data_IF_689194423305
#
_entry.id   IF_689194423305
#
_cell.length_a   1.000
_cell.length_b   1.000
_cell.length_c   1.000
_cell.angle_alpha   90.00
_cell.angle_beta   90.00
_cell.angle_gamma   90.00
#
_symmetry.space_group_name_H-M   'P 1'
#
loop_
_entity.id
_entity.type
_entity.pdbx_description
1 polymer ?
#
# COMPACT_ATOMS: atom_id res chain seq x y z
N UNK A 1 -3.54 16.81 22.77
CA UNK A 1 -2.90 16.89 24.06
C UNK A 1 -3.46 18.45 24.22
N UNK A 2 -3.13 18.83 25.25
CA UNK A 2 -3.30 20.63 26.16
C UNK A 2 -2.31 20.53 27.23
N UNK A 3 -1.97 21.79 27.54
CA UNK A 3 -1.09 22.00 28.66
C UNK A 3 -1.91 22.79 29.74
N UNK A 4 -1.88 22.19 30.83
CA UNK A 4 -2.19 22.57 32.22
C UNK A 4 -1.70 23.02 33.14
N UNK A 5 -1.91 23.73 33.86
CA UNK A 5 -1.35 24.00 35.49
C UNK A 5 -2.27 24.34 36.16
N UNK A 6 -2.74 24.52 37.61
CA UNK A 6 -3.11 25.37 38.76
C UNK A 6 -2.83 26.32 38.91
N UNK A 7 -3.39 27.17 40.19
CA UNK A 7 -2.95 27.64 41.37
C UNK A 7 -2.17 27.11 42.40
N UNK A 8 -3.11 25.68 42.43
CA UNK A 8 -2.52 24.50 43.34
C UNK A 8 -2.68 23.44 42.89
N UNK A 9 -1.65 21.92 43.82
CA UNK A 9 -2.21 21.26 42.82
C UNK A 9 -3.59 20.78 42.67
N UNK A 10 -3.94 19.75 41.89
CA UNK A 10 -5.50 19.42 41.83
C UNK A 10 -5.98 18.40 40.74
N UNK A 11 -7.15 18.01 40.38
CA UNK A 11 -7.24 17.39 39.21
C UNK A 11 -8.80 18.01 38.60
N UNK A 12 -8.90 17.38 36.95
CA UNK A 12 -10.06 17.58 36.48
C UNK A 12 -10.43 16.67 35.69
N UNK A 13 -11.89 15.88 36.02
CA UNK A 13 -11.78 15.05 35.08
C UNK A 13 -12.66 15.37 33.74
N UNK A 14 -12.46 14.80 32.76
CA UNK A 14 -12.83 15.03 31.45
C UNK A 14 -13.48 13.76 30.48
N UNK A 15 -14.49 14.49 30.01
CA UNK A 15 -15.31 13.75 29.01
C UNK A 15 -14.94 14.21 27.47
N UNK A 16 -15.58 12.88 26.80
CA UNK A 16 -15.14 13.22 25.18
C UNK A 16 -16.60 12.59 24.68
N UNK A 17 -17.17 12.86 24.20
CA UNK A 17 -18.91 12.60 24.26
C UNK A 17 -19.93 13.23 24.09
N UNK A 18 -21.02 12.98 24.74
CA UNK A 18 -22.59 13.59 25.06
C UNK A 18 -22.76 13.61 26.63
N UNK A 19 -24.54 13.91 26.81
CA UNK A 19 -24.75 13.86 28.19
C UNK A 19 -25.28 12.23 28.58
N UNK A 20 -25.03 11.92 27.48
CA UNK A 20 -25.31 10.33 28.03
C UNK A 20 -24.45 8.69 27.70
N UNK A 21 -23.31 9.41 27.36
CA UNK A 21 -22.24 8.62 27.08
C UNK A 21 -21.20 9.69 26.49
N UNK A 22 -19.74 8.47 25.92
CA UNK A 22 -18.78 9.04 26.11
C UNK A 22 -17.10 8.66 26.52
N UNK A 23 -16.40 8.99 26.50
CA UNK A 23 -15.23 8.60 27.15
C UNK A 23 -14.40 9.32 28.09
N UNK A 24 -14.09 8.80 29.28
CA UNK A 24 -13.80 9.67 30.20
C UNK A 24 -12.34 9.37 30.88
N UNK A 25 -11.31 10.39 31.26
CA UNK A 25 -10.01 10.65 32.07
C UNK A 25 -9.95 11.54 32.76
N UNK A 26 -9.06 11.26 33.60
CA UNK A 26 -8.03 12.11 35.07
C UNK A 26 -7.14 12.88 34.28
N UNK A 27 -7.15 14.24 34.74
CA UNK A 27 -6.23 14.81 34.77
C UNK A 27 -5.36 15.44 35.68
N UNK A 28 -4.65 14.90 36.50
CA UNK A 28 -3.82 15.63 37.48
C UNK A 28 -2.67 16.48 37.19
N UNK A 29 -2.49 17.58 37.69
CA UNK A 29 -2.05 19.08 37.60
C UNK A 29 -1.43 19.81 39.12
N UNK A 30 -0.44 20.09 38.96
CA UNK A 30 0.40 21.16 39.66
C UNK A 30 0.19 22.54 39.47
N UNK A 31 1.55 23.44 40.09
CA UNK A 31 1.63 24.76 39.83
C UNK A 31 2.16 24.76 38.31
N UNK A 32 2.91 24.01 38.04
CA UNK A 32 3.63 24.31 36.96
C UNK A 32 3.23 24.02 35.50
N UNK A 33 3.74 24.01 34.57
CA UNK A 33 2.87 23.87 33.23
C UNK A 33 3.31 22.49 32.99
N UNK A 34 2.15 21.73 32.57
CA UNK A 34 2.72 19.93 32.24
C UNK A 34 1.63 19.95 31.02
N UNK A 35 2.40 19.19 30.07
CA UNK A 35 1.71 18.84 28.75
C UNK A 35 1.24 17.48 28.94
N UNK A 36 0.07 17.56 28.75
CA UNK A 36 -0.78 16.15 28.63
C UNK A 36 -1.55 16.11 27.68
N UNK A 37 -1.30 14.47 27.37
CA UNK A 37 -1.98 14.23 26.01
C UNK A 37 -2.61 12.86 26.79
N UNK A 38 -4.32 13.23 26.62
CA UNK A 38 -5.23 12.14 26.32
C UNK A 38 -5.61 11.56 25.08
N UNK A 39 -5.82 10.35 24.90
CA UNK A 39 -6.88 9.51 23.78
C UNK A 39 -7.74 8.17 24.13
N UNK A 40 -9.03 8.62 23.34
CA UNK A 40 -10.05 8.30 23.83
C UNK A 40 -10.98 7.55 22.64
N UNK A 41 -11.69 6.41 22.56
CA UNK A 41 -12.27 5.74 21.85
C UNK A 41 -13.33 6.67 21.80
N UNK A 42 -14.00 6.89 20.51
CA UNK A 42 -15.49 7.63 20.30
C UNK A 42 -16.24 6.21 20.25
N UNK A 43 -16.77 6.18 21.15
CA UNK A 43 -18.03 5.44 21.53
C UNK A 43 -19.30 5.71 21.33
N UNK A 44 -19.55 7.07 20.92
CA UNK A 44 -21.11 7.69 20.42
C UNK A 44 -20.41 9.18 19.52
N UNK A 45 -21.26 9.62 18.61
CA UNK A 45 -21.55 10.70 18.22
C UNK A 45 -21.80 11.84 19.03
N UNK A 46 -20.49 12.50 19.84
CA UNK A 46 -20.69 13.38 20.60
C UNK A 46 -20.15 14.81 20.08
N UNK A 47 -20.99 15.65 20.91
CA UNK A 47 -20.74 16.86 20.76
C UNK A 47 -19.61 17.80 21.32
N UNK A 48 -19.22 17.45 22.48
CA UNK A 48 -18.44 18.19 22.97
C UNK A 48 -17.33 17.53 24.06
N UNK A 49 -16.66 18.54 24.33
CA UNK A 49 -15.13 17.94 25.34
C UNK A 49 -15.49 19.05 26.79
N UNK A 50 -15.86 17.86 27.67
CA UNK A 50 -16.45 18.59 28.90
C UNK A 50 -14.61 18.63 29.79
N UNK A 51 -14.58 19.25 30.21
CA UNK A 51 -13.31 19.44 31.74
C UNK A 51 -14.09 20.10 33.13
N UNK A 52 -14.56 18.96 33.73
CA UNK A 52 -15.03 19.31 34.86
C UNK A 52 -14.20 19.61 36.22
N UNK A 53 -13.90 20.59 36.89
CA UNK A 53 -13.22 20.92 38.08
C UNK A 53 -13.55 20.48 38.74
N UNK A 54 -14.66 19.56 39.31
CA UNK A 54 -15.23 19.30 40.63
C UNK A 54 -15.08 20.32 41.63
N UNK A 55 -14.39 19.60 42.99
CA UNK A 55 -14.41 20.55 43.89
C UNK A 55 -13.26 21.12 44.41
N UNK A 56 -12.33 21.25 43.37
CA UNK A 56 -11.52 21.91 42.93
C UNK A 56 -10.99 23.38 43.38
N UNK A 57 -10.92 24.09 44.16
CA UNK A 57 -10.73 25.41 44.50
C UNK A 57 -9.46 26.49 44.09
N UNK A 58 -9.82 27.10 43.17
CA UNK A 58 -8.45 28.09 42.68
C UNK A 58 -8.69 28.30 41.63
N UNK A 59 -7.40 28.75 40.67
CA UNK A 59 -7.51 29.24 39.12
C UNK A 59 -6.55 27.43 38.35
N UNK A 60 -7.61 27.19 37.11
CA UNK A 60 -6.81 26.37 36.49
C UNK A 60 -6.45 27.26 34.60
N UNK A 61 -5.60 27.33 34.65
CA UNK A 61 -4.90 27.53 33.60
C UNK A 61 -4.73 26.09 32.26
N UNK A 62 -5.43 26.96 31.23
CA UNK A 62 -5.26 25.30 29.95
C UNK A 62 -4.82 26.07 29.16
N UNK A 63 -3.31 25.84 28.08
CA UNK A 63 -3.07 26.20 26.88
C UNK A 63 -3.11 25.52 25.64
N UNK A 64 -2.87 25.74 24.65
CA UNK A 64 -2.22 24.78 23.54
C UNK A 64 -3.48 23.54 23.34
N UNK A 65 -4.38 23.81 23.41
CA UNK A 65 -5.36 22.69 23.37
C UNK A 65 -5.47 22.30 21.87
N UNK A 66 -5.05 20.80 21.51
CA UNK A 66 -5.39 20.37 20.23
C UNK A 66 -6.55 19.12 20.06
N UNK A 67 -7.69 19.05 19.54
CA UNK A 67 -7.86 17.67 19.12
C UNK A 67 -7.54 17.40 17.54
N UNK A 68 -6.91 16.12 17.68
CA UNK A 68 -6.30 15.30 16.63
C UNK A 68 -7.61 14.14 16.40
N UNK A 69 -7.60 13.82 15.30
CA UNK A 69 -9.13 12.31 15.24
C UNK A 69 -8.15 11.64 14.07
N UNK A 70 -8.08 10.38 15.22
CA UNK A 70 -7.30 8.80 14.22
C UNK A 70 -8.34 8.12 13.64
N UNK A 71 -9.09 8.15 12.68
CA UNK A 71 -9.65 7.16 11.88
C UNK A 71 -8.89 5.70 11.18
N UNK A 72 -9.17 4.92 12.06
CA UNK A 72 -8.66 3.43 12.02
C UNK A 72 -8.75 3.45 10.26
N UNK A 73 -7.85 2.80 9.88
CA UNK A 73 -7.73 2.61 7.79
C UNK A 73 -8.91 1.71 7.66
N UNK A 74 -9.59 1.60 7.06
CA UNK A 74 -10.67 0.67 6.54
C UNK A 74 -9.97 -0.26 5.63
N UNK A 75 -9.72 -1.54 6.53
CA UNK A 75 -9.51 -2.90 5.76
C UNK A 75 -10.29 -3.07 4.62
N UNK A 76 -9.33 -2.83 3.79
CA UNK A 76 -9.81 -3.17 2.13
C UNK A 76 -9.56 -4.71 1.82
N UNK A 77 -10.44 -5.43 1.87
CA UNK A 77 -10.41 -6.53 1.11
C UNK A 77 -10.19 -6.60 -0.29
N UNK A 78 -9.10 -6.84 -1.17
CA UNK A 78 -9.36 -7.15 -2.71
C UNK A 78 -9.09 -8.71 -2.81
N UNK A 79 -9.83 -9.19 -3.64
CA UNK A 79 -9.98 -10.62 -3.84
C UNK A 79 -8.54 -10.05 -5.26
N UNK A 80 -7.58 -10.96 -5.76
CA UNK A 80 -6.98 -10.85 -6.49
C UNK A 80 -6.22 -12.63 -6.78
N UNK A 81 -6.39 -12.35 -8.16
CA UNK A 81 -5.86 -13.60 -8.86
C UNK A 81 -4.67 -13.31 -9.13
N UNK A 82 -3.86 -14.83 -8.95
CA UNK A 82 -2.45 -15.03 -8.99
C UNK A 82 -1.95 -16.10 -9.75
N UNK A 83 -1.16 -16.33 -10.62
CA UNK A 83 -0.03 -17.64 -10.79
C UNK A 83 0.24 -18.98 -9.86
N UNK A 84 -0.32 -19.45 -9.73
CA UNK A 84 0.21 -20.64 -8.43
C UNK A 84 1.07 -21.91 -9.60
N UNK A 85 1.91 -22.08 -8.73
CA UNK A 85 2.77 -23.45 -9.38
C UNK A 85 3.49 -23.98 -8.34
N UNK A 86 2.39 -25.11 -8.26
CA UNK A 86 2.80 -25.96 -7.55
C UNK A 86 4.41 -26.96 -7.93
N UNK A 87 5.33 -27.07 -6.72
CA UNK A 87 6.51 -27.95 -7.05
C UNK A 87 6.56 -29.07 -5.98
N UNK A 88 6.09 -30.62 -6.97
CA UNK A 88 6.24 -31.50 -5.66
C UNK A 88 7.51 -31.50 -5.00
N UNK A 89 7.75 -32.41 -4.25
CA UNK A 89 9.42 -32.85 -3.91
C UNK A 89 9.94 -33.49 -5.21
N UNK A 90 11.52 -32.76 -5.04
CA UNK A 90 12.27 -33.32 -5.75
C UNK A 90 13.12 -34.60 -6.05
N UNK A 91 13.40 -35.41 -7.25
CA UNK A 91 13.23 -36.15 -7.32
C UNK A 91 14.71 -36.51 -7.96
N UNK A 92 14.93 -35.61 -8.69
CA UNK A 92 16.40 -35.80 -9.49
C UNK A 92 17.21 -34.57 -9.90
N UNK A 93 16.51 -33.86 -10.19
CA UNK A 93 16.93 -32.48 -10.45
C UNK A 93 16.39 -31.11 -10.44
N UNK A 94 16.92 -29.93 -10.56
CA UNK A 94 16.92 -28.84 -9.86
C UNK A 94 15.28 -28.52 -10.74
N UNK A 95 15.19 -29.08 -11.93
CA UNK A 95 14.87 -28.65 -13.08
C UNK A 95 13.20 -29.65 -13.09
N UNK A 96 13.16 -30.59 -12.37
CA UNK A 96 12.10 -31.49 -11.97
C UNK A 96 10.84 -30.48 -12.04
N UNK A 97 10.61 -29.65 -10.83
CA UNK A 97 9.74 -28.66 -11.41
C UNK A 97 9.76 -27.33 -12.07
N UNK A 98 8.78 -26.78 -13.29
CA UNK A 98 9.43 -25.33 -13.98
C UNK A 98 8.05 -24.93 -14.13
N UNK A 99 8.17 -23.54 -14.07
CA UNK A 99 7.41 -22.11 -14.85
C UNK A 99 8.07 -21.74 -16.19
N UNK A 100 7.59 -21.92 -17.19
CA UNK A 100 8.03 -21.06 -18.19
C UNK A 100 6.98 -20.04 -18.56
N UNK A 101 7.92 -18.64 -18.72
CA UNK A 101 7.39 -17.12 -19.31
C UNK A 101 7.34 -17.66 -20.48
N UNK A 102 6.60 -17.49 -21.69
CA UNK A 102 6.72 -17.97 -23.16
C UNK A 102 7.05 -16.60 -23.94
N UNK A 103 7.62 -15.87 -24.42
CA UNK A 103 7.75 -14.19 -24.46
C UNK A 103 8.07 -14.38 -26.29
N UNK A 104 7.95 -15.89 -27.05
CA UNK A 104 8.09 -15.96 -28.00
C UNK A 104 9.23 -15.74 -28.59
N UNK A 105 9.65 -15.19 -30.01
CA UNK A 105 10.99 -15.41 -30.60
C UNK A 105 12.17 -14.16 -29.99
N UNK A 106 13.23 -14.76 -29.60
CA UNK A 106 14.46 -13.28 -28.93
C UNK A 106 15.81 -13.37 -29.66
N UNK A 107 16.44 -12.52 -29.56
CA UNK A 107 17.82 -13.33 -30.43
C UNK A 107 18.85 -13.20 -28.75
N UNK A 108 19.78 -13.78 -29.43
CA UNK A 108 21.05 -13.18 -28.45
C UNK A 108 21.21 -11.86 -29.01
N UNK A 109 21.94 -11.13 -27.71
CA UNK A 109 22.32 -9.90 -27.02
C UNK A 109 21.03 -8.99 -27.30
N UNK A 110 19.54 -9.51 -26.89
CA UNK A 110 18.42 -8.56 -26.64
C UNK A 110 18.54 -8.23 -25.40
N UNK A 111 18.20 -7.19 -24.83
CA UNK A 111 17.96 -6.45 -24.08
C UNK A 111 16.85 -7.30 -22.95
N UNK A 112 16.94 -7.49 -21.68
CA UNK A 112 15.65 -7.31 -21.31
C UNK A 112 15.01 -6.84 -19.71
N UNK A 113 13.90 -6.78 -19.71
CA UNK A 113 13.83 -6.24 -17.96
C UNK A 113 12.41 -6.97 -18.07
N UNK A 114 12.63 -7.36 -16.30
CA UNK A 114 11.78 -8.30 -16.21
C UNK A 114 10.88 -7.60 -14.46
N UNK A 115 10.24 -7.94 -14.20
CA UNK A 115 9.19 -7.40 -12.99
C UNK A 115 7.96 -8.72 -12.45
N UNK A 116 8.07 -8.65 -11.22
CA UNK A 116 6.88 -9.90 -10.86
C UNK A 116 6.98 -9.66 -9.37
N UNK A 117 5.66 -9.69 -8.78
CA UNK A 117 5.09 -10.03 -7.31
C UNK A 117 5.17 -11.47 -7.23
N UNK A 118 6.49 -12.02 -6.35
CA UNK A 118 6.14 -13.15 -5.91
C UNK A 118 6.04 -13.67 -4.41
N UNK A 119 5.86 -14.63 -4.05
CA UNK A 119 6.02 -15.51 -2.76
C UNK A 119 6.32 -16.97 -3.46
N UNK A 120 6.72 -17.63 -1.61
CA UNK A 120 6.20 -18.79 -1.56
C UNK A 120 5.76 -19.24 -0.52
N UNK A 121 5.11 -20.54 -0.06
CA UNK A 121 4.67 -21.09 1.18
C UNK A 121 6.03 -21.35 1.90
N UNK A 122 6.99 -21.45 2.03
CA UNK A 122 8.36 -21.91 1.93
C UNK A 122 9.62 -20.97 1.23
N UNK A 123 10.28 -20.10 2.04
CA UNK A 123 11.12 -19.33 1.70
C UNK A 123 12.59 -20.32 0.17
N UNK A 124 12.73 -19.88 -1.15
CA UNK A 124 13.39 -20.72 -1.98
C UNK A 124 13.92 -19.41 -2.70
N UNK A 125 15.24 -19.87 -3.21
CA UNK A 125 15.56 -18.95 -4.24
C UNK A 125 15.97 -20.16 -5.45
N UNK A 126 15.42 -19.36 -7.16
CA UNK A 126 15.09 -20.22 -8.07
C UNK A 126 16.30 -19.54 -9.07
N UNK A 127 16.80 -20.91 -10.02
CA UNK A 127 17.68 -20.59 -10.95
C UNK A 127 16.62 -20.63 -12.06
N UNK A 128 17.36 -19.73 -13.56
CA UNK A 128 16.53 -19.14 -14.71
C UNK A 128 17.25 -20.28 -16.37
N UNK A 129 16.69 -20.32 -16.77
CA UNK A 129 17.14 -21.11 -18.10
C UNK A 129 16.44 -20.94 -19.29
N UNK A 130 16.88 -20.26 -20.61
CA UNK A 130 16.58 -20.15 -21.88
C UNK A 130 15.88 -21.31 -22.02
N UNK A 131 15.12 -21.35 -22.68
CA UNK A 131 14.13 -22.56 -23.73
C UNK A 131 14.06 -22.15 -25.25
N UNK A 132 14.58 -22.86 -25.90
CA UNK A 132 13.96 -22.64 -27.71
C UNK A 132 12.36 -22.88 -27.52
N UNK A 133 11.78 -23.97 -27.11
CA UNK A 133 10.63 -23.98 -26.64
C UNK A 133 10.24 -24.63 -25.03
N UNK A 134 9.16 -24.32 -24.37
CA UNK A 134 9.13 -25.09 -22.73
C UNK A 134 9.39 -26.43 -22.88
N UNK A 135 10.33 -26.86 -22.07
CA UNK A 135 10.82 -28.18 -21.72
C UNK A 135 12.38 -28.33 -22.60
N UNK A 136 12.70 -27.52 -24.15
CA UNK A 136 13.77 -27.78 -24.43
C UNK A 136 14.57 -26.30 -24.35
N UNK A 137 15.66 -27.22 -23.38
CA UNK A 137 16.41 -26.56 -22.70
C UNK A 137 18.02 -25.56 -24.00
N UNK A 138 17.92 -24.69 -23.87
CA UNK A 138 19.61 -23.90 -24.39
C UNK A 138 20.68 -23.28 -23.72
N UNK A 139 20.63 -22.64 -22.42
CA UNK A 139 21.66 -22.13 -21.91
C UNK A 139 20.83 -22.21 -20.25
N UNK A 140 21.78 -21.98 -19.12
CA UNK A 140 21.74 -21.97 -17.85
C UNK A 140 21.78 -20.07 -17.06
N UNK A 141 20.97 -19.77 -16.23
CA UNK A 141 20.84 -18.49 -15.62
C UNK A 141 21.01 -17.65 -16.72
N UNK A 142 19.55 -17.72 -17.25
CA UNK A 142 19.29 -17.20 -18.31
C UNK A 142 18.82 -15.05 -17.63
N UNK A 143 18.50 -15.29 -16.58
CA UNK A 143 18.44 -13.98 -15.82
C UNK A 143 18.48 -13.72 -14.73
N UNK A 144 19.31 -14.37 -14.25
CA UNK A 144 19.49 -14.92 -12.86
C UNK A 144 18.93 -15.57 -12.17
N UNK A 145 19.40 -15.34 -11.00
CA UNK A 145 18.02 -15.98 -9.72
C UNK A 145 17.16 -15.22 -9.12
N UNK A 146 15.42 -15.79 -8.78
CA UNK A 146 14.60 -15.07 -8.10
C UNK A 146 14.35 -15.98 -6.72
N UNK A 147 14.51 -14.52 -6.02
CA UNK A 147 14.45 -15.07 -4.26
C UNK A 147 12.88 -14.63 -4.18
N UNK A 148 12.37 -15.75 -3.41
CA UNK A 148 10.91 -16.03 -3.00
C UNK A 148 10.93 -16.29 -1.36
N UNK A 149 9.99 -15.24 -0.65
CA UNK A 149 10.16 -15.25 0.66
C UNK A 149 8.24 -15.85 0.79
N UNK A 150 7.88 -15.75 1.80
CA UNK A 150 6.64 -15.89 2.64
C UNK A 150 5.46 -14.97 2.39
N UNK A 151 6.64 -13.93 2.15
CA UNK A 151 5.54 -12.90 1.97
C UNK A 151 5.99 -12.27 0.88
N UNK A 152 4.63 -11.80 -0.53
CA UNK A 152 4.84 -11.05 -1.09
C UNK A 152 5.69 -9.72 -1.05
N UNK A 153 6.84 -10.11 -2.45
CA UNK A 153 8.01 -9.29 -2.45
C UNK A 153 7.89 -8.99 -4.21
N UNK A 154 8.39 -7.68 -4.46
CA UNK A 154 8.54 -7.37 -6.28
C UNK A 154 10.20 -7.64 -6.03
N UNK A 155 10.15 -8.31 -7.45
CA UNK A 155 11.47 -8.58 -8.02
C UNK A 155 11.49 -7.97 -9.24
N UNK A 156 12.86 -7.25 -9.59
CA UNK A 156 13.32 -6.59 -10.80
C UNK A 156 14.30 -7.19 -11.23
N UNK A 157 14.79 -7.56 -12.34
CA UNK A 157 16.13 -8.05 -13.31
C UNK A 157 16.00 -7.26 -14.20
N UNK A 158 17.16 -6.58 -14.80
CA UNK A 158 17.25 -6.42 -16.27
C UNK A 158 18.75 -6.65 -16.71
N UNK A 159 18.84 -6.61 -17.91
CA UNK A 159 20.29 -7.06 -18.45
C UNK A 159 20.31 -7.47 -19.97
N UNK A 160 20.99 -8.52 -20.43
CA UNK A 160 21.44 -8.79 -21.95
C UNK A 160 21.01 -10.56 -22.01
N UNK A 161 20.19 -10.92 -22.70
CA UNK A 161 20.23 -12.78 -22.87
C UNK A 161 21.41 -13.29 -23.44
N UNK A 162 22.31 -13.81 -23.19
CA UNK A 162 23.03 -14.50 -23.88
C UNK A 162 22.89 -15.23 -24.65
N UNK A 163 22.02 -16.20 -24.58
CA UNK A 163 21.45 -16.68 -26.48
C UNK A 163 19.97 -16.79 -26.67
N UNK A 164 19.98 -16.90 -27.96
CA UNK A 164 18.27 -16.73 -28.37
C UNK A 164 17.81 -18.05 -28.06
N UNK A 165 16.03 -17.56 -27.97
CA UNK A 165 15.29 -18.43 -27.25
C UNK A 165 13.95 -18.32 -27.42
N UNK A 166 12.66 -18.67 -26.47
CA UNK A 166 11.42 -18.60 -27.02
C UNK A 166 10.86 -18.22 -25.39
N UNK A 167 11.56 -19.01 -24.07
CA UNK A 167 10.83 -18.76 -23.26
C UNK A 167 12.09 -18.82 -21.88
N UNK A 168 11.45 -18.64 -20.80
CA UNK A 168 12.71 -18.40 -19.57
C UNK A 168 12.05 -19.34 -18.98
N UNK A 169 12.58 -20.10 -18.17
CA UNK A 169 12.20 -21.30 -17.44
C UNK A 169 12.99 -20.61 -16.09
N UNK A 170 11.60 -21.44 -15.06
CA UNK A 170 12.13 -20.88 -13.21
C UNK A 170 12.13 -22.73 -12.80
N UNK A 171 13.36 -22.86 -12.13
CA UNK A 171 13.58 -23.88 -11.66
C UNK A 171 13.20 -24.19 -10.34
N UNK A 172 12.25 -24.44 -10.08
CA UNK A 172 11.02 -24.31 -8.60
C UNK A 172 11.28 -25.61 -7.99
N UNK A 173 12.21 -26.35 -8.48
CA UNK A 173 13.16 -27.75 -7.26
C UNK A 173 14.02 -27.22 -7.14
N UNK A 174 14.68 -26.06 -7.09
CA UNK A 174 16.10 -25.67 -6.22
C UNK A 174 16.07 -25.87 -4.67
N UNK A 175 14.68 -25.76 -4.24
CA UNK A 175 14.18 -26.23 -3.22
C UNK A 175 14.00 -27.54 -3.13
N UNK A 176 14.41 -28.67 -2.17
CA UNK A 176 14.04 -30.19 -2.30
C UNK A 176 12.90 -30.48 -2.20
N UNK A 177 12.24 -30.05 -1.00
CA UNK A 177 11.40 -30.20 -0.75
C UNK A 177 10.11 -29.61 -1.75
N UNK A 178 8.87 -29.93 -1.48
CA UNK A 178 7.25 -29.62 -2.20
C UNK A 178 7.37 -28.27 -1.37
N UNK A 179 7.25 -27.68 -2.51
CA UNK A 179 6.75 -26.17 -2.07
C UNK A 179 5.83 -25.47 -3.14
N UNK A 180 4.76 -24.19 -2.69
CA UNK A 180 3.82 -24.10 -4.02
C UNK A 180 4.71 -22.09 -4.00
N UNK A 181 4.76 -22.08 -5.20
CA UNK A 181 5.04 -20.43 -5.48
C UNK A 181 3.84 -19.98 -6.00
N UNK A 182 3.89 -18.90 -5.94
CA UNK A 182 2.69 -17.76 -6.91
C UNK A 182 3.58 -16.34 -7.09
N UNK A 183 2.88 -15.94 -8.41
CA UNK A 183 3.13 -14.89 -9.01
C UNK A 183 1.92 -14.21 -9.54
N UNK A 184 2.34 -12.68 -9.36
CA UNK A 184 1.74 -11.41 -9.77
C UNK A 184 2.05 -10.53 -10.30
N UNK A 185 1.12 -9.61 -11.50
CA UNK A 185 2.26 -8.52 -12.06
C UNK A 185 3.19 -8.99 -12.64
N UNK A 186 3.07 -9.94 -13.56
CA UNK A 186 4.81 -10.26 -14.32
C UNK A 186 4.20 -9.84 -15.42
N UNK A 187 5.87 -8.89 -15.41
CA UNK A 187 5.87 -7.71 -16.83
C UNK A 187 7.34 -8.83 -17.79
N UNK A 188 7.77 -8.85 -18.36
CA UNK A 188 8.63 -9.47 -19.51
C UNK A 188 9.07 -8.59 -20.80
N UNK A 189 9.81 -7.26 -20.47
CA UNK A 189 10.09 -6.74 -21.80
C UNK A 189 11.40 -7.24 -22.42
N UNK A 190 11.17 -7.72 -23.81
CA UNK A 190 12.17 -7.97 -24.38
C UNK A 190 12.73 -6.50 -25.75
N UNK A 191 13.79 -6.01 -25.39
CA UNK A 191 14.50 -4.79 -26.34
C UNK A 191 13.13 -3.69 -26.19
N UNK A 192 12.19 -3.58 -24.50
CA UNK A 192 11.48 -2.06 -24.30
C UNK A 192 10.35 -2.95 -24.69
N UNK A 193 9.65 -3.79 -25.51
CA UNK A 193 8.34 -4.71 -25.76
C UNK A 193 7.92 -5.44 -24.85
N UNK A 194 6.57 -5.48 -24.84
CA UNK A 194 6.11 -6.09 -23.04
C UNK A 194 5.72 -7.39 -24.20
N UNK A 195 5.95 -8.98 -23.40
CA UNK A 195 5.85 -10.12 -24.07
C UNK A 195 5.18 -11.07 -23.10
N UNK A 196 4.80 -10.81 -21.98
CA UNK A 196 3.91 -11.43 -21.06
C UNK A 196 2.01 -10.54 -21.08
N UNK A 197 0.96 -11.58 -21.77
CA UNK A 197 0.04 -11.23 -21.60
C UNK A 197 -0.93 -11.74 -20.12
N UNK A 198 -1.43 -11.09 -20.05
CA UNK A 198 -2.38 -10.96 -18.42
C UNK A 198 -1.52 -11.52 -17.13
N UNK A 199 -0.50 -10.49 -17.26
CA UNK A 199 0.75 -10.75 -15.95
C UNK A 199 0.12 -10.62 -14.65
N UNK A 200 -0.83 -9.70 -14.39
CA UNK A 200 -2.11 -9.79 -13.55
C UNK A 200 -2.49 -10.48 -13.28
N UNK A 201 -3.11 -11.58 -13.82
CA UNK A 201 -3.81 -12.60 -13.85
C UNK A 201 -5.49 -12.29 -13.72
N UNK A 202 -5.86 -11.16 -13.63
CA UNK A 202 -7.27 -10.43 -13.81
C UNK A 202 -8.14 -10.85 -14.96
N UNK A 203 -7.70 -11.53 -15.90
CA UNK A 203 -8.36 -11.96 -17.52
C UNK A 203 -7.99 -13.49 -16.85
N UNK A 204 -8.15 -14.39 -18.54
CA UNK A 204 -8.24 -15.81 -18.76
C UNK A 204 -7.62 -16.37 -19.40
N UNK A 205 -6.52 -15.42 -20.12
CA UNK A 205 -4.97 -15.77 -20.97
C UNK A 205 -4.19 -16.00 -20.09
N UNK A 206 -4.08 -17.47 -20.14
CA UNK A 206 -2.79 -17.78 -19.44
C UNK A 206 -1.72 -18.02 -20.54
N UNK A 207 -1.71 -17.76 -21.85
CA UNK A 207 -0.87 -18.48 -23.01
C UNK A 207 0.75 -18.33 -22.39
N UNK A 208 0.43 -17.11 -22.23
CA UNK A 208 2.07 -16.44 -21.38
C UNK A 208 3.10 -17.55 -20.58
N UNK A 209 2.18 -18.41 -19.75
CA UNK A 209 2.62 -19.52 -19.31
C UNK A 209 2.61 -20.80 -19.25
N UNK A 210 3.66 -21.69 -18.89
CA UNK A 210 3.20 -23.02 -18.74
C UNK A 210 3.80 -23.45 -16.89
N UNK A 211 3.75 -24.54 -16.51
CA UNK A 211 4.21 -25.73 -15.31
C UNK A 211 4.02 -26.48 -15.86
N UNK A 212 5.28 -27.11 -15.36
CA UNK A 212 5.17 -28.55 -15.47
C UNK A 212 6.00 -29.73 -13.60
N UNK A 213 5.58 -30.33 -13.02
CA UNK A 213 5.46 -30.71 -11.96
C UNK A 213 6.03 -32.45 -12.06
N UNK A 214 7.28 -32.40 -11.79
CA UNK A 214 8.27 -33.67 -11.46
C UNK A 214 8.98 -33.99 -13.32
N UNK A 215 9.21 -34.80 -13.29
CA UNK A 215 9.97 -34.77 -15.07
C UNK A 215 8.99 -35.39 -15.73
N UNK A 216 7.70 -34.91 -15.87
CA UNK A 216 6.14 -35.12 -16.67
C UNK A 216 6.18 -33.89 -17.78
N UNK A 217 4.98 -34.17 -18.54
CA UNK A 217 4.69 -33.11 -19.42
C UNK A 217 4.43 -31.71 -18.47
N UNK A 218 4.39 -30.67 -19.61
CA UNK A 218 3.96 -29.41 -19.35
C UNK A 218 2.53 -29.35 -18.97
N UNK A 219 2.33 -28.60 -17.55
CA UNK A 219 0.58 -28.63 -17.31
C UNK A 219 0.01 -27.62 -17.75
N UNK A 220 -1.11 -27.14 -17.46
CA UNK A 220 -1.99 -25.62 -17.49
C UNK A 220 -1.48 -25.07 -16.26
N UNK A 221 -1.42 -23.26 -16.04
CA UNK A 221 -0.95 -23.23 -14.79
C UNK A 221 -2.35 -22.86 -14.32
N UNK A 222 -2.54 -22.99 -12.99
CA UNK A 222 -3.39 -23.04 -11.97
C UNK A 222 -3.21 -21.65 -11.79
N UNK A 223 -4.52 -20.96 -11.61
CA UNK A 223 -4.86 -19.58 -11.36
C UNK A 223 -5.33 -19.36 -10.19
N UNK A 224 -4.97 -19.18 -9.15
CA UNK A 224 -5.37 -18.88 -7.06
C UNK A 224 -6.46 -17.58 -7.62
N UNK A 225 -7.95 -18.61 -7.30
CA UNK A 225 -9.30 -17.33 -6.72
C UNK A 225 -8.81 -17.16 -5.45
N UNK A 226 -9.13 -16.05 -5.19
CA UNK A 226 -9.28 -15.42 -4.00
C UNK A 226 -7.66 -15.74 -2.98
N UNK A 227 -7.17 -15.09 -3.37
CA UNK A 227 -5.90 -14.25 -2.83
C UNK A 227 -6.45 -12.85 -1.72
N UNK A 228 -7.23 -12.88 -0.68
CA UNK A 228 -7.79 -11.95 0.01
C UNK A 228 -6.72 -11.08 0.61
N UNK A 229 -6.18 -9.55 -0.10
CA UNK A 229 -5.35 -9.42 0.43
C UNK A 229 -5.93 -7.92 1.04
N UNK A 230 -5.28 -8.03 2.84
CA UNK A 230 -5.55 -7.01 3.64
C UNK A 230 -4.68 -5.62 3.36
N UNK A 231 -5.16 -4.67 3.19
CA UNK A 231 -4.90 -3.20 2.96
C UNK A 231 -4.91 -2.59 4.35
N UNK A 232 -3.99 -1.98 4.31
CA UNK A 232 -4.35 -0.42 5.68
C UNK A 232 -3.38 0.38 4.84
N UNK A 233 -4.32 1.63 4.38
CA UNK A 233 -3.81 2.74 3.48
C UNK A 233 -3.76 3.33 4.51
N UNK A 234 -1.64 3.75 4.75
CA UNK A 234 -1.29 4.55 5.44
C UNK A 234 -1.81 5.83 5.78
N UNK A 235 -2.88 6.34 4.86
CA UNK A 235 -3.78 7.44 4.71
C UNK A 235 -5.18 7.37 4.21
N UNK A 236 -6.39 7.58 5.08
CA UNK A 236 -7.49 7.51 4.87
C UNK A 236 -8.27 8.70 3.81
N UNK A 237 -8.35 8.48 2.50
CA UNK A 237 -8.77 9.82 2.19
C UNK A 237 -10.22 9.88 2.77
N UNK A 238 -10.52 11.73 2.85
CA UNK A 238 -11.26 12.52 3.09
C UNK A 238 -12.72 11.98 2.46
N UNK A 239 -14.10 11.68 2.79
CA UNK A 239 -14.67 12.11 2.04
C UNK A 239 -15.26 13.12 1.31
N UNK A 240 -15.99 13.58 0.42
CA UNK A 240 -16.14 15.17 -0.24
C UNK A 240 -16.41 15.97 0.33
N UNK A 241 -17.46 15.53 1.49
CA UNK A 241 -18.34 15.94 2.65
C UNK A 241 -16.63 16.26 3.65
N UNK A 242 -15.98 15.65 3.91
CA UNK A 242 -14.85 16.37 5.15
C UNK A 242 -14.04 17.35 4.33
N UNK A 243 -13.52 16.40 2.94
CA UNK A 243 -12.81 17.81 2.41
C UNK A 243 -13.24 19.15 2.04
N UNK A 244 -15.01 19.15 1.47
CA UNK A 244 -15.69 20.76 1.52
C UNK A 244 -15.75 21.33 3.00
N UNK A 245 -15.95 20.75 4.17
CA UNK A 245 -15.76 21.43 5.29
C UNK A 245 -14.53 21.48 5.99
N UNK A 246 -13.26 20.61 5.45
CA UNK A 246 -11.77 21.06 5.73
C UNK A 246 -11.54 22.57 4.76
N UNK A 247 -12.05 22.71 3.76
CA UNK A 247 -11.69 23.24 2.94
C UNK A 247 -12.64 24.64 3.23
N UNK A 248 -14.02 24.82 3.38
CA UNK A 248 -14.36 26.13 4.16
C UNK A 248 -13.85 26.64 5.12
N UNK A 249 -13.84 25.59 6.52
CA UNK A 249 -12.98 26.10 7.54
C UNK A 249 -12.09 26.71 7.19
N UNK A 250 -11.31 26.61 6.51
CA UNK A 250 -9.89 26.78 6.04
C UNK A 250 -9.78 28.34 5.81
N UNK A 251 -10.86 28.55 4.31
CA UNK A 251 -11.18 29.82 3.82
C UNK A 251 -11.15 30.53 4.78
N UNK A 252 -12.52 30.37 5.56
CA UNK A 252 -13.28 31.02 6.41
C UNK A 252 -12.00 31.70 7.78
N UNK A 253 -11.13 30.77 8.25
CA UNK A 253 -10.01 31.00 8.99
C UNK A 253 -9.19 32.16 8.75
N UNK A 254 -8.61 31.95 7.08
CA UNK A 254 -7.43 32.07 6.73
C UNK A 254 -8.07 34.43 6.26
N UNK A 255 -9.32 34.10 5.60
CA UNK A 255 -10.09 35.35 5.28
C UNK A 255 -10.18 36.16 6.77
N UNK A 256 -10.93 35.41 7.51
CA UNK A 256 -10.93 36.45 8.92
C UNK A 256 -9.68 36.62 9.74
N UNK A 257 -8.50 36.01 9.69
CA UNK A 257 -7.67 36.46 10.14
C UNK A 257 -6.80 37.18 9.17
N UNK A 258 -7.11 37.39 7.95
CA UNK A 258 -6.71 38.85 7.34
C UNK A 258 -7.61 39.93 7.31
N UNK A 259 -8.82 39.75 7.22
CA UNK A 259 -9.74 40.67 7.90
C UNK A 259 -9.46 41.94 9.22
N UNK A 260 -9.26 40.97 10.02
CA UNK A 260 -8.20 40.96 11.07
C UNK A 260 -6.89 42.04 10.72
N UNK A 261 -6.53 41.81 10.82
CA UNK A 261 -5.01 42.16 10.64
C UNK A 261 -4.84 43.29 9.95
N UNK A 262 -5.99 43.58 8.42
CA UNK A 262 -6.17 44.64 7.95
C UNK A 262 -7.00 45.83 8.80
N UNK A 263 -7.28 45.33 9.96
CA UNK A 263 -7.85 46.85 10.89
C UNK A 263 -8.64 47.66 10.46
N UNK A 264 -9.57 46.95 9.40
CA UNK A 264 -10.41 48.07 8.14
C UNK A 264 -9.75 49.45 7.47
N UNK A 265 -8.44 49.36 7.60
CA UNK A 265 -7.53 50.08 6.70
C UNK A 265 -7.76 49.66 4.82
N UNK A 266 -7.52 48.21 4.64
CA UNK A 266 -8.24 48.00 3.41
C UNK A 266 -9.49 47.66 3.03
N UNK A 267 -10.40 48.78 2.26
CA UNK A 267 -11.51 49.49 1.70
C UNK A 267 -11.56 48.18 0.56
N UNK A 268 -11.33 47.58 -0.05
CA UNK A 268 -11.39 47.18 -1.48
C UNK A 268 -10.81 45.74 -1.48
N UNK A 269 -11.07 44.42 -1.91
CA UNK A 269 -10.75 43.08 -1.53
C UNK A 269 -11.46 42.34 -2.95
N UNK A 270 -9.89 41.56 -3.67
CA UNK A 270 -10.19 40.51 -5.21
C UNK A 270 -11.14 39.62 -4.09
N UNK A 271 -12.42 39.19 -4.39
CA UNK A 271 -12.27 38.13 -3.91
C UNK A 271 -12.01 37.13 -4.33
N UNK A 272 -12.14 36.76 -5.59
CA UNK A 272 -10.98 35.57 -5.93
C UNK A 272 -9.99 35.86 -7.29
N UNK A 273 -8.75 35.66 -7.21
CA UNK A 273 -7.70 35.95 -8.68
C UNK A 273 -7.79 34.97 -8.80
N UNK A 274 -8.04 34.81 -10.38
CA UNK A 274 -7.62 33.72 -10.93
C UNK A 274 -8.43 33.07 -10.36
N UNK A 275 -9.45 32.45 -10.38
CA UNK A 275 -9.95 31.19 -9.74
C UNK A 275 -9.83 29.51 -11.14
N UNK A 276 -9.21 30.16 -12.35
CA UNK A 276 -9.03 28.88 -12.70
C UNK A 276 -7.95 29.26 -13.48
N UNK A 277 -6.90 29.44 -13.06
CA UNK A 277 -5.37 29.46 -13.55
C UNK A 277 -4.75 28.43 -13.54
N UNK A 278 -3.63 27.72 -14.54
CA UNK A 278 -3.04 26.19 -14.97
C UNK A 278 -3.82 25.86 -16.06
N UNK A 279 -2.50 25.53 -16.83
CA UNK A 279 -2.91 24.63 -17.72
C UNK A 279 -2.83 23.64 -18.04
N UNK A 280 -2.97 22.99 -16.60
CA UNK A 280 -3.25 21.13 -16.31
C UNK A 280 -4.86 20.89 -16.51
N UNK A 281 -5.02 19.79 -17.40
CA UNK A 281 -5.98 19.26 -17.42
C UNK A 281 -5.91 17.34 -17.12
N UNK A 282 -6.34 16.86 -15.65
CA UNK A 282 -5.92 15.94 -15.14
C UNK A 282 -6.93 14.76 -16.61
N UNK A 283 -7.10 15.07 -17.63
CA UNK A 283 -7.86 14.14 -18.85
C UNK A 283 -9.24 13.84 -18.37
N UNK A 284 -9.70 14.04 -17.18
CA UNK A 284 -11.33 13.97 -16.97
C UNK A 284 -12.16 14.99 -16.96
N UNK A 285 -11.36 16.34 -17.65
CA UNK A 285 -11.90 17.59 -17.71
C UNK A 285 -11.87 18.63 -16.52
N UNK A 286 -11.42 18.01 -15.43
CA UNK A 286 -10.85 19.05 -14.42
C UNK A 286 -9.87 20.11 -14.46
N UNK A 287 -9.79 21.23 -14.36
CA UNK A 287 -8.69 21.99 -13.62
C UNK A 287 -7.84 21.85 -12.61
N UNK A 288 -6.58 21.92 -12.70
CA UNK A 288 -5.54 21.60 -10.79
C UNK A 288 -5.37 22.98 -11.23
#
# INVERSE_FOLDING_TARGET
PMTVKGSQAGKIHTKLGDWNGGATSDVDFGTEWKKVTLSYKATTNGSFYLLQCGDFIGDIYIKDIRFEHSKKGKTIEEDRRCLKAEATERTSDVWDNQVWFVLGNFNAGAKYEFSAQVRADKAATVSTQIHKEPGTYVHYEAIGWIPFTTEWKTVTLSGTLSQAGKSIALNLSELADANNYYFDNVSFKIDGKECIKNGDFEGTDVSSFRVKKSSGSAVAPVICEHLKYVYVPSTIPLTAQERHDTLVYAMDKWISGMMKACEGKVKAWDLVNEAISGGGNDGEGNYE
#
